data_IF_624555145063
#
_entry.id   IF_624555145063
#
_cell.length_a   1.000
_cell.length_b   1.000
_cell.length_c   1.000
_cell.angle_alpha   90.00
_cell.angle_beta   90.00
_cell.angle_gamma   90.00
#
_symmetry.space_group_name_H-M   'P 1'
#
loop_
_entity.id
_entity.type
_entity.pdbx_description
1 polymer ?
#
# COMPACT_ATOMS: atom_id res chain seq x y z
N UNK A 1 -4.71 7.58 18.75
CA UNK A 1 -5.02 7.03 17.28
C UNK A 1 -4.37 6.28 17.42
N UNK A 2 -4.46 4.93 16.37
CA UNK A 2 -3.81 3.73 16.12
C UNK A 2 -3.60 3.52 14.86
N UNK A 3 -2.25 3.22 14.07
CA UNK A 3 -2.29 3.54 12.68
C UNK A 3 -1.21 2.28 12.40
N UNK A 4 -1.61 1.83 11.73
CA UNK A 4 -0.23 0.82 10.81
C UNK A 4 -0.29 1.66 9.54
N UNK A 5 1.07 1.58 9.55
CA UNK A 5 2.03 2.28 8.03
C UNK A 5 2.52 1.40 7.27
N UNK A 6 2.79 0.37 7.37
CA UNK A 6 2.89 -0.91 6.50
C UNK A 6 2.56 -2.02 6.41
N UNK A 7 1.35 -2.46 6.06
CA UNK A 7 -0.29 -3.36 6.12
C UNK A 7 0.03 -4.13 4.79
N UNK A 8 0.12 -5.23 4.67
CA UNK A 8 0.05 -6.19 3.55
C UNK A 8 -0.90 -7.41 3.29
N UNK A 9 -1.88 -6.83 2.68
CA UNK A 9 -3.55 -7.75 2.20
C UNK A 9 -3.05 -9.14 2.14
N UNK A 10 -1.96 -9.22 1.33
CA UNK A 10 -1.71 -10.24 0.39
C UNK A 10 -3.04 -11.47 0.16
N UNK A 11 -3.86 -10.56 -0.61
CA UNK A 11 -4.63 -10.61 -1.62
C UNK A 11 -4.47 -12.21 -2.61
N UNK A 12 -5.47 -13.16 -2.81
CA UNK A 12 -5.15 -14.18 -3.78
C UNK A 12 -5.45 -13.55 -5.36
N UNK A 13 -4.97 -14.04 -6.46
CA UNK A 13 -5.18 -13.62 -7.83
C UNK A 13 -7.01 -13.97 -8.13
N UNK A 14 -7.17 -14.77 -7.33
CA UNK A 14 -8.93 -15.09 -7.55
C UNK A 14 -9.72 -14.05 -6.74
N UNK A 15 -10.70 -13.26 -7.25
CA UNK A 15 -11.61 -12.40 -7.08
C UNK A 15 -12.60 -12.44 -5.76
N UNK A 16 -13.03 -14.12 -5.89
CA UNK A 16 -14.03 -14.51 -4.86
C UNK A 16 -13.21 -14.54 -3.56
N UNK A 17 -12.27 -15.09 -3.24
CA UNK A 17 -11.32 -15.23 -2.65
C UNK A 17 -10.77 -13.82 -1.69
N UNK A 18 -9.78 -13.08 -2.64
CA UNK A 18 -9.22 -11.70 -2.48
C UNK A 18 -10.66 -10.69 -1.65
N UNK A 19 -12.27 -10.77 -1.87
CA UNK A 19 -12.85 -9.95 -1.73
C UNK A 19 -13.61 -10.60 -0.32
N UNK A 20 -13.72 -12.31 -0.03
CA UNK A 20 -13.64 -12.86 1.27
C UNK A 20 -12.49 -12.16 2.29
N UNK A 21 -11.30 -12.25 2.08
CA UNK A 21 -10.31 -11.72 2.64
C UNK A 21 -9.99 -10.03 2.99
N UNK A 22 -10.79 -9.34 1.92
CA UNK A 22 -11.13 -8.24 2.04
C UNK A 22 -11.81 -7.52 3.85
N UNK A 23 -13.70 -8.53 3.63
CA UNK A 23 -14.40 -8.56 4.56
C UNK A 23 -13.58 -8.99 5.99
N UNK A 24 -12.51 -9.48 6.15
CA UNK A 24 -11.88 -10.04 6.97
C UNK A 24 -11.70 -9.45 7.94
N UNK A 25 -9.69 -8.58 6.71
CA UNK A 25 -9.61 -7.39 7.14
C UNK A 25 -10.47 -6.63 7.84
N UNK A 26 -11.41 -5.79 7.17
CA UNK A 26 -12.29 -4.81 7.54
C UNK A 26 -12.88 -5.21 9.23
N UNK A 27 -12.97 -6.32 9.00
CA UNK A 27 -13.88 -6.77 10.57
C UNK A 27 -12.87 -7.21 11.75
N UNK A 28 -11.23 -6.83 11.33
CA UNK A 28 -10.25 -6.76 11.93
C UNK A 28 -9.99 -5.07 12.06
N UNK A 29 -9.84 -4.50 11.54
CA UNK A 29 -9.73 -2.98 11.77
C UNK A 29 -10.79 -2.44 12.41
N UNK A 30 -11.97 -3.25 12.21
CA UNK A 30 -13.14 -2.32 13.55
C UNK A 30 -12.98 -3.01 15.11
N UNK A 31 -12.60 -4.45 15.09
CA UNK A 31 -12.41 -5.34 16.27
C UNK A 31 -11.88 -4.52 17.00
N UNK A 32 -10.26 -3.74 16.26
CA UNK A 32 -9.06 -3.52 16.88
C UNK A 32 -9.15 -1.69 17.02
N UNK A 33 -10.32 -1.09 16.86
CA UNK A 33 -10.47 0.12 16.56
C UNK A 33 -9.24 1.11 15.63
N UNK A 34 -8.51 0.27 14.55
CA UNK A 34 -8.27 0.72 13.69
C UNK A 34 -8.42 2.36 13.33
N UNK A 35 -7.35 3.15 13.37
CA UNK A 35 -7.91 4.74 12.66
C UNK A 35 -7.03 4.83 11.35
N UNK A 36 -6.30 4.42 10.85
CA UNK A 36 -5.36 4.58 9.71
C UNK A 36 -4.71 3.33 9.01
N UNK A 37 -4.68 2.81 8.61
CA UNK A 37 -4.31 2.02 7.40
C UNK A 37 -3.58 2.05 6.47
N UNK A 38 -1.69 2.38 5.85
CA UNK A 38 -1.23 2.40 4.46
C UNK A 38 -1.14 0.92 3.88
N UNK A 39 -1.72 0.51 3.08
CA UNK A 39 -1.91 -0.59 1.93
C UNK A 39 -0.65 -0.42 1.66
N UNK A 40 0.63 -1.52 1.97
CA UNK A 40 1.64 -1.35 1.10
C UNK A 40 2.29 -2.73 0.65
N UNK A 41 1.25 -3.27 -0.26
CA UNK A 41 1.75 -4.65 -1.13
C UNK A 41 2.89 -4.76 -1.31
N UNK A 42 3.85 -5.72 -1.99
CA UNK A 42 5.41 -5.30 -2.69
C UNK A 42 4.94 -4.62 -4.06
N UNK A 43 5.61 -4.68 -4.81
CA UNK A 43 5.28 -3.81 -6.11
C UNK A 43 5.23 -5.33 -6.94
N UNK A 44 5.58 -6.05 -6.65
CA UNK A 44 5.78 -7.33 -7.59
C UNK A 44 3.99 -8.03 -7.09
N UNK A 45 3.52 -7.97 -6.31
CA UNK A 45 1.99 -8.57 -5.94
C UNK A 45 0.94 -7.46 -6.44
N UNK A 46 0.79 -6.65 -7.57
CA UNK A 46 -0.04 -6.00 -7.53
C UNK A 46 -0.87 -5.21 -6.78
N UNK A 47 -0.06 -3.95 -5.81
CA UNK A 47 -0.67 -3.22 -5.02
C UNK A 47 -1.82 -2.36 -5.49
N UNK A 48 -1.72 -2.04 -7.13
CA UNK A 48 -2.85 -1.37 -7.33
C UNK A 48 -4.17 -2.04 -7.21
N UNK A 49 -4.05 -3.20 -7.30
CA UNK A 49 -5.39 -4.06 -7.19
C UNK A 49 -5.43 -4.35 -5.54
N UNK A 50 -4.55 -4.23 -5.20
CA UNK A 50 -4.68 -4.35 -3.49
C UNK A 50 -5.74 -3.91 -2.81
N UNK A 51 -5.02 -2.63 -3.05
CA UNK A 51 -5.63 -1.22 -2.50
C UNK A 51 -7.14 -1.08 -2.68
N UNK A 52 -7.31 -0.97 -4.14
CA UNK A 52 -8.51 -0.96 -5.28
C UNK A 52 -9.64 -1.54 -4.50
N UNK A 53 -9.19 -3.09 -4.28
CA UNK A 53 -10.10 -4.34 -3.55
C UNK A 53 -10.23 -4.09 -2.46
N UNK A 54 -9.33 -3.63 -1.74
CA UNK A 54 -9.94 -3.18 -0.31
C UNK A 54 -10.84 -1.98 -0.33
N UNK A 55 -9.94 -1.36 -0.75
CA UNK A 55 -10.96 0.05 -1.07
C UNK A 55 -12.73 -0.14 -1.25
N UNK A 56 -13.16 -1.35 -2.32
CA UNK A 56 -14.31 -1.44 -3.04
C UNK A 56 -15.34 -2.05 -2.33
N UNK A 57 -14.41 -2.85 -0.85
CA UNK A 57 -15.52 -4.09 0.03
C UNK A 57 -15.09 -3.38 1.43
N UNK A 58 -14.83 -1.65 1.45
CA UNK A 58 -15.50 -1.50 2.85
C UNK A 58 -16.65 -1.43 2.85
N UNK A 59 -17.10 -1.56 4.18
CA UNK A 59 -18.39 -1.96 4.56
C UNK A 59 -18.60 -0.14 5.48
N UNK A 60 -19.61 0.38 5.29
CA UNK A 60 -20.40 1.64 5.32
C UNK A 60 -20.41 2.08 6.69
N UNK A 61 -19.97 1.61 7.42
CA UNK A 61 -19.87 1.76 8.61
C UNK A 61 -18.28 1.65 9.47
N UNK A 62 -17.41 0.92 8.89
CA UNK A 62 -16.35 1.25 8.92
C UNK A 62 -15.41 2.90 9.43
N UNK A 63 -14.84 3.04 10.31
CA UNK A 63 -14.24 4.41 10.50
C UNK A 63 -12.65 5.05 10.12
N UNK A 64 -12.25 3.34 10.10
CA UNK A 64 -10.73 3.14 9.60
C UNK A 64 -10.36 3.92 8.04
N UNK A 65 -9.56 4.91 7.82
CA UNK A 65 -9.54 5.39 6.71
C UNK A 65 -7.95 4.72 5.88
N UNK A 66 -8.45 4.49 4.63
CA UNK A 66 -7.20 3.63 4.18
C UNK A 66 -6.35 4.39 2.82
N UNK A 67 -4.72 4.49 3.02
CA UNK A 67 -3.86 5.36 2.43
C UNK A 67 -3.36 4.27 1.38
N UNK A 68 -2.96 4.77 -0.03
CA UNK A 68 -2.59 3.87 -1.24
C UNK A 68 -0.53 3.94 -0.53
N UNK A 69 -0.01 2.84 -0.79
CA UNK A 69 1.26 2.57 -0.45
C UNK A 69 2.39 1.23 -1.08
N UNK A 70 3.01 1.09 -1.62
CA UNK A 70 3.61 -0.21 -2.26
C UNK A 70 5.12 0.56 -0.88
N UNK A 71 5.30 -1.12 -1.24
CA UNK A 71 6.61 -1.98 -0.68
C UNK A 71 7.11 -2.15 -1.75
N UNK A 72 8.22 -0.69 -2.54
CA UNK A 72 9.01 -0.71 -3.39
C UNK A 72 10.37 -0.93 -3.14
N UNK A 73 10.85 -1.92 -4.36
CA UNK A 73 12.31 -2.76 -4.25
C UNK A 73 13.24 -2.29 -4.46
N UNK A 74 14.31 -1.54 -4.09
CA UNK A 74 15.34 -1.09 -5.09
C UNK A 74 16.50 -2.29 -5.77
N UNK A 75 17.53 -1.90 -6.33
CA UNK A 75 18.62 -2.47 -7.54
C UNK A 75 19.20 -3.22 -5.95
N UNK A 76 19.12 -2.81 -5.13
CA UNK A 76 20.11 -3.38 -3.82
C UNK A 76 19.38 -4.15 -3.33
N UNK A 77 18.34 -4.68 -3.30
CA UNK A 77 17.10 -5.42 -2.80
C UNK A 77 16.95 -4.84 -1.32
N UNK A 78 16.93 -3.58 -1.15
CA UNK A 78 16.38 -2.83 0.25
C UNK A 78 14.71 -2.76 -0.38
N UNK A 79 14.07 -2.69 0.68
CA UNK A 79 12.75 -2.48 0.33
C UNK A 79 12.29 -1.03 1.26
N UNK A 80 11.74 0.19 0.60
CA UNK A 80 11.39 1.28 0.91
C UNK A 80 9.84 1.30 0.79
N UNK A 81 9.33 1.69 2.14
CA UNK A 81 7.40 1.99 2.09
C UNK A 81 7.88 3.24 0.96
N UNK A 82 6.68 3.37 -0.03
CA UNK A 82 6.20 5.08 -0.01
C UNK A 82 4.56 4.78 -0.21
N UNK A 83 4.34 6.24 0.25
CA UNK A 83 2.54 6.17 0.39
C UNK A 83 2.50 7.57 -0.29
N UNK A 84 1.18 7.44 -0.33
CA UNK A 84 0.72 8.88 -0.83
C UNK A 84 -1.04 9.18 -0.54
N UNK A 85 -1.04 10.34 -0.26
CA UNK A 85 -2.85 10.56 0.15
C UNK A 85 -4.12 9.97 -1.16
N UNK A 86 -3.19 10.16 -2.54
CA UNK A 86 -4.20 9.84 -3.51
C UNK A 86 -3.27 8.73 -4.24
N UNK A 87 -4.40 7.79 -5.10
CA UNK A 87 -4.13 6.64 -5.96
C UNK A 87 -2.78 7.42 -7.29
N UNK A 88 -2.89 8.44 -7.22
CA UNK A 88 -1.46 9.19 -7.56
C UNK A 88 -0.29 8.21 -7.43
N UNK A 89 -0.11 7.80 -6.71
CA UNK A 89 1.04 6.83 -6.27
C UNK A 89 1.30 5.89 -7.49
N UNK A 90 0.04 4.98 -7.86
CA UNK A 90 0.37 4.56 -9.11
C UNK A 90 0.87 4.73 -10.25
N UNK A 91 0.76 5.73 -10.92
CA UNK A 91 0.95 6.50 -11.91
C UNK A 91 2.73 6.46 -11.93
N UNK A 92 3.96 6.50 -11.15
CA UNK A 92 4.57 6.76 -10.85
C UNK A 92 5.92 5.23 -11.43
N UNK A 93 5.69 5.24 -12.81
CA UNK A 93 6.42 3.46 -12.81
C UNK A 93 7.56 3.55 -12.57
N UNK A 94 8.71 4.38 -12.56
CA UNK A 94 9.54 4.09 -11.87
C UNK A 94 9.98 3.56 -10.49
N UNK A 95 8.44 3.76 -9.73
CA UNK A 95 8.58 2.56 -8.08
C UNK A 95 7.44 1.52 -8.63
N UNK A 96 7.15 1.25 -9.39
CA UNK A 96 5.91 0.14 -9.60
C UNK A 96 6.98 -0.70 -10.59
N UNK A 97 8.24 -0.94 -10.83
CA UNK A 97 9.06 -1.74 -11.28
C UNK A 97 10.16 -2.12 -10.35
N UNK A 98 10.45 -3.51 -9.86
CA UNK A 98 11.23 -3.69 -8.78
C UNK A 98 13.13 -3.43 -9.64
N UNK A 99 13.67 -2.93 -9.10
CA UNK A 99 15.24 -3.07 -9.15
C UNK A 99 15.03 -2.20 -9.98
N UNK A 100 14.37 -1.27 -10.30
CA UNK A 100 14.19 -0.46 -11.27
C UNK A 100 15.47 1.34 -11.19
N UNK A 101 15.02 1.08 -9.96
CA UNK A 101 16.04 2.21 -9.07
C UNK A 101 17.16 1.67 -7.91
N UNK A 102 18.38 2.34 -8.00
CA UNK A 102 19.20 2.61 -6.62
C UNK A 102 18.32 3.38 -5.65
N UNK A 103 18.63 2.62 -4.25
CA UNK A 103 18.34 2.76 -2.52
C UNK A 103 18.25 4.86 -2.68
N UNK A 104 19.34 5.21 -2.85
CA UNK A 104 19.57 6.45 -3.17
C UNK A 104 18.72 7.45 -4.48
N UNK A 105 18.72 6.51 -5.62
CA UNK A 105 17.76 7.42 -6.86
C UNK A 105 16.36 7.13 -6.56
N UNK A 106 16.39 6.15 -5.84
CA UNK A 106 15.07 6.23 -5.20
C UNK A 106 14.39 6.90 -4.25
N UNK A 107 15.07 7.36 -2.96
CA UNK A 107 14.99 8.52 -2.20
C UNK A 107 14.81 10.03 -2.62
N UNK A 108 15.71 10.06 -4.02
CA UNK A 108 16.14 11.56 -4.91
C UNK A 108 14.29 11.48 -5.44
N UNK A 109 14.08 10.49 -6.07
CA UNK A 109 12.88 10.37 -7.13
C UNK A 109 12.04 10.52 -5.69
N UNK A 110 11.40 9.99 -4.62
CA UNK A 110 10.08 10.45 -4.23
C UNK A 110 10.46 11.44 -3.31
N UNK A 111 11.76 12.19 -2.65
CA UNK A 111 11.62 13.83 -2.39
C UNK A 111 11.13 14.87 -3.52
N UNK A 112 11.66 14.50 -4.64
CA UNK A 112 11.09 15.53 -5.75
C UNK A 112 9.83 15.27 -6.17
N UNK A 113 8.86 14.26 -5.92
CA UNK A 113 7.44 14.31 -6.08
C UNK A 113 7.02 15.23 -4.28
N UNK A 114 5.98 16.12 -4.86
CA UNK A 114 5.27 16.98 -3.73
C UNK A 114 4.16 16.08 -3.28
N UNK A 115 3.56 14.97 -3.22
CA UNK A 115 2.77 14.59 -2.72
C UNK A 115 2.81 12.63 -2.73
N UNK A 116 4.41 12.30 -2.40
CA UNK A 116 4.57 11.29 -1.90
C UNK A 116 5.50 11.45 -0.63
N UNK A 117 5.41 10.20 0.01
CA UNK A 117 5.99 10.21 1.44
C UNK A 117 6.67 8.72 1.51
N UNK A 118 8.62 8.75 2.22
CA UNK A 118 9.10 7.61 1.86
C UNK A 118 9.27 7.26 3.35
N UNK A 119 9.65 5.58 3.87
CA UNK A 119 10.27 5.77 5.14
C UNK A 119 10.69 4.31 4.46
N UNK A 120 11.84 3.73 5.08
CA UNK A 120 12.54 1.78 4.87
C UNK A 120 11.57 1.31 6.14
N UNK A 121 11.85 -0.26 5.47
CA UNK A 121 10.48 -0.53 5.62
C UNK A 121 11.46 -1.16 7.04
#
# INVERSE_FOLDING_TARGET
>A
MLVDYHFHPNLSKHDYFAKRKCREIWRQFVRHGMNVVIVTEHVFKNPTRAYRLLLATRPPDASTIIFPGIEALTSEGIDLIVFAQTESLFAHRALMVPKQLSLIDMIRYVNAQPDLVASLA
#
